data_IF_558444123236
#
_entry.id   IF_558444123236
#
_cell.length_a   1.000
_cell.length_b   1.000
_cell.length_c   1.000
_cell.angle_alpha   90.00
_cell.angle_beta   90.00
_cell.angle_gamma   90.00
#
_symmetry.space_group_name_H-M   'P 1'
#
loop_
_entity.id
_entity.type
_entity.pdbx_description
1 polymer ?
#
# COMPACT_ATOMS: atom_id res chain seq x y z
N UNK A 1 -35.29 -3.11 23.87
CA UNK A 1 -35.57 -2.53 23.64
C UNK A 1 -35.11 -3.03 21.87
N UNK A 2 -35.61 -2.34 20.86
CA UNK A 2 -34.41 -2.60 19.17
C UNK A 2 -34.12 -1.45 19.23
N UNK A 3 -33.14 -1.34 18.40
CA UNK A 3 -31.49 -0.94 18.26
C UNK A 3 -31.41 -0.91 16.64
N UNK A 4 -31.02 0.38 15.74
CA UNK A 4 -30.03 -0.42 14.50
C UNK A 4 -29.05 -0.95 14.71
N UNK A 5 -28.92 -2.11 13.98
CA UNK A 5 -27.34 -2.52 13.83
C UNK A 5 -26.53 -1.84 14.15
N UNK A 6 -25.73 -0.92 12.99
CA UNK A 6 -25.05 0.20 13.09
C UNK A 6 -24.85 0.83 14.75
N UNK A 7 -25.97 0.78 15.13
CA UNK A 7 -25.74 1.91 16.93
C UNK A 7 -25.50 0.89 17.69
N UNK A 8 -25.64 -0.16 17.30
CA UNK A 8 -25.28 -1.40 18.58
C UNK A 8 -24.06 -2.24 18.15
N UNK A 9 -23.18 -1.79 17.23
CA UNK A 9 -21.71 -2.17 17.12
C UNK A 9 -21.01 -1.08 18.10
N UNK A 10 -21.27 0.58 17.77
CA UNK A 10 -20.81 1.14 18.00
C UNK A 10 -21.05 0.98 19.79
N UNK A 11 -22.11 1.01 20.46
CA UNK A 11 -22.77 0.24 22.02
C UNK A 11 -22.00 0.00 22.45
N UNK A 12 -21.57 -1.22 21.65
CA UNK A 12 -20.88 -2.67 22.08
C UNK A 12 -19.35 -2.49 22.51
N UNK A 13 -18.82 -1.77 21.58
CA UNK A 13 -17.17 -1.23 21.24
C UNK A 13 -16.60 -2.19 20.27
N UNK A 14 -17.73 -2.66 19.31
CA UNK A 14 -17.47 -3.48 18.18
C UNK A 14 -17.39 -2.59 16.60
N UNK A 15 -17.20 -1.48 17.35
CA UNK A 15 -16.58 0.26 15.99
C UNK A 15 -16.59 1.28 16.94
N UNK A 16 -15.95 1.79 16.78
CA UNK A 16 -15.29 2.89 17.22
C UNK A 16 -16.58 3.92 16.41
N UNK A 17 -16.42 4.16 15.70
CA UNK A 17 -18.35 4.89 14.92
C UNK A 17 -18.71 4.53 14.12
N UNK A 18 -20.21 5.12 13.85
CA UNK A 18 -21.09 4.25 13.09
C UNK A 18 -20.87 4.28 11.80
N UNK A 19 -20.03 5.19 11.06
CA UNK A 19 -19.89 5.17 10.35
C UNK A 19 -18.70 3.70 9.74
N UNK A 20 -17.74 3.86 10.79
CA UNK A 20 -17.14 2.45 10.64
C UNK A 20 -17.45 1.17 11.01
N UNK A 21 -19.13 1.11 11.77
CA UNK A 21 -19.82 0.30 11.82
C UNK A 21 -20.94 -0.26 11.04
N UNK A 22 -20.93 0.86 9.87
CA UNK A 22 -21.80 1.04 8.55
C UNK A 22 -21.13 -0.18 7.12
N UNK A 23 -19.74 0.79 7.51
CA UNK A 23 -18.34 -0.13 6.68
C UNK A 23 -18.32 -1.65 6.69
N UNK A 24 -18.34 -2.15 8.00
CA UNK A 24 -18.19 -3.41 8.40
C UNK A 24 -18.99 -4.29 8.37
N UNK A 25 -20.43 -3.66 8.35
CA UNK A 25 -21.96 -4.39 7.89
C UNK A 25 -21.40 -4.31 6.49
N UNK A 26 -21.37 -3.80 5.25
CA UNK A 26 -21.64 -3.31 4.36
C UNK A 26 -20.86 -4.55 3.65
N UNK A 27 -19.20 -4.34 4.14
CA UNK A 27 -18.30 -5.62 3.80
C UNK A 27 -18.81 -7.08 4.53
N UNK A 28 -20.12 -7.00 4.68
CA UNK A 28 -20.28 -8.25 5.16
C UNK A 28 -19.54 -9.21 6.24
N UNK A 29 -18.84 -8.02 7.19
CA UNK A 29 -18.37 -8.91 8.72
C UNK A 29 -19.17 -8.94 9.76
N UNK A 30 -20.07 -8.62 9.73
CA UNK A 30 -21.18 -8.33 10.56
C UNK A 30 -22.32 -9.79 10.38
N UNK A 31 -22.20 -10.85 11.87
CA UNK A 31 -22.68 -11.94 11.60
C UNK A 31 -24.18 -11.72 13.22
N UNK A 32 -25.34 -11.59 12.88
CA UNK A 32 -26.12 -11.57 13.93
C UNK A 32 -26.97 -12.77 13.78
N UNK A 33 -26.99 -13.48 15.48
CA UNK A 33 -27.34 -15.07 15.65
C UNK A 33 -26.45 -16.28 14.65
N UNK A 34 -25.67 -15.69 14.62
CA UNK A 34 -24.93 -16.75 13.19
C UNK A 34 -25.50 -16.59 11.83
N UNK A 35 -26.35 -15.76 11.39
CA UNK A 35 -26.24 -15.16 10.52
C UNK A 35 -25.71 -13.86 9.10
N UNK A 36 -25.51 -14.01 8.53
CA UNK A 36 -24.88 -12.79 8.39
C UNK A 36 -25.88 -11.47 8.08
N UNK A 37 -25.26 -10.32 8.36
CA UNK A 37 -25.95 -9.25 8.13
C UNK A 37 -25.45 -8.10 7.56
N UNK A 38 -26.02 -7.46 6.22
CA UNK A 38 -24.85 -6.73 5.20
C UNK A 38 -26.08 -5.20 5.58
N UNK A 39 -27.05 -5.08 5.47
CA UNK A 39 -27.94 -3.79 6.24
C UNK A 39 -27.49 -2.76 7.59
N UNK A 40 -26.91 -1.91 6.95
CA UNK A 40 -26.70 -1.03 8.67
C UNK A 40 -28.01 -0.49 9.30
N UNK A 41 -28.91 -0.60 8.49
CA UNK A 41 -30.27 0.26 9.40
C UNK A 41 -31.14 -1.01 9.62
N UNK A 42 -31.09 -2.44 9.79
CA UNK A 42 -31.58 -3.54 10.49
C UNK A 42 -31.49 -3.45 11.84
N UNK A 43 -33.07 -3.39 12.38
CA UNK A 43 -32.96 -3.47 13.90
C UNK A 43 -33.03 -4.76 14.64
N UNK A 44 -32.58 -4.88 15.82
CA UNK A 44 -32.40 -5.85 16.23
C UNK A 44 -32.81 -5.60 18.32
N UNK A 45 -33.35 -6.80 18.76
CA UNK A 45 -33.43 -6.65 20.52
C UNK A 45 -31.62 -5.80 20.75
N UNK A 46 -31.92 -5.71 22.12
CA UNK A 46 -30.51 -5.29 22.82
C UNK A 46 -29.23 -6.13 23.55
N UNK A 47 -30.11 -7.19 23.28
CA UNK A 47 -29.78 -8.47 23.74
C UNK A 47 -29.47 -9.42 22.97
N UNK A 48 -29.46 -9.19 21.52
CA UNK A 48 -29.32 -10.23 20.43
C UNK A 48 -27.57 -10.59 20.48
N UNK A 49 -27.22 -11.69 19.74
CA UNK A 49 -26.11 -12.05 19.60
C UNK A 49 -25.18 -11.50 18.58
N UNK A 50 -24.24 -10.50 18.19
CA UNK A 50 -23.31 -9.96 17.64
C UNK A 50 -22.06 -10.37 17.73
N UNK A 51 -21.32 -10.72 16.18
CA UNK A 51 -20.19 -11.47 16.19
C UNK A 51 -19.71 -10.20 14.76
N UNK A 52 -18.81 -9.73 14.86
CA UNK A 52 -17.91 -9.08 13.95
C UNK A 52 -17.16 -10.37 13.62
N UNK A 53 -17.31 -11.16 12.56
CA UNK A 53 -16.01 -11.75 11.78
C UNK A 53 -15.16 -11.40 11.13
N UNK A 54 -13.90 -11.15 10.76
CA UNK A 54 -13.28 -10.71 10.11
C UNK A 54 -12.10 -9.70 10.70
N UNK A 55 -10.83 -9.21 9.98
CA UNK A 55 -10.14 -8.44 11.19
C UNK A 55 -11.12 -6.56 10.40
N UNK A 56 -10.95 -5.75 11.51
CA UNK A 56 -11.56 -4.78 10.81
C UNK A 56 -9.95 -4.13 9.75
N UNK A 57 -10.19 -3.59 9.33
CA UNK A 57 -8.97 -2.47 8.49
C UNK A 57 -8.66 -1.65 9.47
N UNK A 58 -7.38 -2.35 10.09
CA UNK A 58 -6.67 -0.99 10.89
C UNK A 58 -6.08 0.00 10.19
N UNK A 59 -6.49 0.00 8.48
CA UNK A 59 -6.02 1.47 8.02
C UNK A 59 -7.32 1.92 7.33
N UNK A 60 -7.54 3.43 6.75
CA UNK A 60 -8.41 3.68 5.98
C UNK A 60 -8.58 2.75 4.62
N UNK A 61 -7.60 2.54 3.99
CA UNK A 61 -7.98 1.13 3.30
C UNK A 61 -6.68 0.01 3.08
N UNK A 62 -6.95 -0.50 2.49
CA UNK A 62 -6.55 -2.06 2.38
C UNK A 62 -4.99 -1.87 2.00
N UNK A 63 -4.25 -1.03 1.30
CA UNK A 63 -3.38 -0.73 0.61
C UNK A 63 -2.19 -0.65 2.11
N UNK A 64 -2.44 0.05 3.09
CA UNK A 64 -1.94 -0.18 4.28
C UNK A 64 -1.44 -1.43 4.49
N UNK A 65 -1.99 -2.37 4.64
CA UNK A 65 -1.39 -3.48 4.95
C UNK A 65 0.07 -4.44 4.09
N UNK A 66 -0.08 -3.47 3.05
CA UNK A 66 0.87 -3.91 2.00
C UNK A 66 2.38 -3.31 2.71
N UNK A 67 2.33 -2.31 3.18
CA UNK A 67 3.30 -0.96 3.22
C UNK A 67 3.51 -1.82 5.26
N UNK A 68 2.30 -2.35 6.09
CA UNK A 68 2.38 -2.72 7.45
C UNK A 68 3.48 -4.36 7.17
N UNK A 69 3.54 -4.71 6.00
CA UNK A 69 3.83 -6.22 5.92
C UNK A 69 5.33 -6.19 5.26
N UNK A 70 5.74 -5.06 4.58
CA UNK A 70 7.36 -4.25 4.40
C UNK A 70 7.89 -3.81 5.75
N UNK A 71 7.24 -2.73 7.00
CA UNK A 71 7.47 -2.53 7.64
C UNK A 71 8.04 -3.77 8.63
N UNK A 72 7.04 -4.84 8.96
CA UNK A 72 7.14 -6.01 9.77
C UNK A 72 8.51 -6.64 9.08
N UNK A 73 8.71 -6.91 8.01
CA UNK A 73 9.81 -7.98 7.19
C UNK A 73 10.90 -7.92 7.08
N UNK A 74 10.97 -6.48 6.60
CA UNK A 74 12.16 -5.99 6.32
C UNK A 74 13.33 -4.38 7.38
N UNK A 75 12.93 -4.99 8.01
CA UNK A 75 13.32 -3.82 9.27
C UNK A 75 13.24 -2.30 9.23
N UNK A 76 12.22 -2.02 8.24
CA UNK A 76 11.83 -0.61 8.27
C UNK A 76 11.57 0.11 9.35
N UNK A 77 12.34 1.53 9.93
CA UNK A 77 11.55 2.27 10.41
C UNK A 77 11.21 3.67 9.88
N UNK A 78 9.77 4.10 10.00
CA UNK A 78 9.17 5.11 9.52
C UNK A 78 9.14 6.08 10.98
N UNK A 79 9.77 5.54 12.00
CA UNK A 79 9.46 6.53 13.02
C UNK A 79 10.50 7.67 13.25
N UNK A 80 9.70 8.83 13.72
CA UNK A 80 9.68 10.29 13.43
C UNK A 80 10.75 10.40 11.90
N UNK A 81 10.15 9.63 11.26
CA UNK A 81 10.91 10.25 9.46
C UNK A 81 9.89 11.46 9.10
N UNK A 82 10.55 11.89 7.98
CA UNK A 82 9.64 12.80 7.06
C UNK A 82 9.61 11.71 5.85
N UNK A 83 8.27 11.38 5.31
CA UNK A 83 7.76 10.58 4.09
C UNK A 83 7.26 11.13 3.09
N UNK A 84 7.33 10.24 2.09
CA UNK A 84 6.54 10.63 0.92
C UNK A 84 5.41 9.24 0.41
N UNK A 85 4.31 9.44 0.26
CA UNK A 85 3.40 8.55 -0.50
C UNK A 85 2.93 8.86 -1.41
N UNK A 86 3.29 7.89 -2.23
CA UNK A 86 3.73 7.75 -4.19
C UNK A 86 2.61 7.47 -4.43
N UNK A 87 1.75 8.03 -4.93
CA UNK A 87 0.24 7.40 -5.50
C UNK A 87 -0.86 7.17 -4.24
N UNK A 88 -0.84 7.97 -3.35
CA UNK A 88 -1.90 7.70 -1.84
C UNK A 88 -3.02 7.21 -2.06
N UNK A 89 -3.72 7.78 -2.90
CA UNK A 89 -4.79 7.24 -3.08
C UNK A 89 -5.82 7.86 -2.29
N UNK A 90 -6.50 6.83 -1.43
CA UNK A 90 -7.04 6.85 -0.36
C UNK A 90 -6.61 7.35 0.71
N UNK A 91 -5.10 6.94 1.13
CA UNK A 91 -4.24 7.10 2.28
C UNK A 91 -3.91 5.88 3.19
N UNK A 92 -3.57 4.71 2.18
CA UNK A 92 -3.91 3.68 3.17
C UNK A 92 -2.51 3.58 3.68
N UNK A 93 -1.34 3.82 2.60
CA UNK A 93 0.45 3.44 3.37
C UNK A 93 0.41 4.91 3.49
N UNK A 94 -0.20 6.62 3.38
CA UNK A 94 -0.30 7.50 5.06
C UNK A 94 -0.69 7.18 6.24
N UNK A 95 -1.64 6.35 6.17
CA UNK A 95 -2.07 5.88 7.16
C UNK A 95 -1.37 4.90 7.96
N UNK A 96 -1.02 3.96 7.00
CA UNK A 96 0.25 2.77 8.07
C UNK A 96 1.34 3.72 8.28
N UNK A 97 1.79 4.58 8.26
CA UNK A 97 3.05 5.66 7.85
C UNK A 97 2.92 5.80 9.83
N UNK A 98 1.71 7.36 9.51
CA UNK A 98 1.38 7.99 10.54
C UNK A 98 1.07 6.94 12.20
N UNK A 99 0.51 6.26 11.80
CA UNK A 99 0.38 4.54 12.57
C UNK A 99 1.57 4.13 13.28
N UNK A 100 2.56 4.01 12.47
CA UNK A 100 3.93 3.47 12.74
C UNK A 100 4.99 5.02 13.12
N UNK A 101 4.69 6.51 13.44
CA UNK A 101 5.56 7.08 14.48
C UNK A 101 5.91 8.46 13.23
N UNK A 102 5.30 7.88 11.76
CA UNK A 102 5.76 9.01 10.71
C UNK A 102 5.80 10.50 11.14
N UNK A 103 6.67 11.47 11.32
CA UNK A 103 6.65 13.24 11.81
C UNK A 103 5.77 13.49 10.36
N UNK A 104 5.90 13.34 9.45
CA UNK A 104 5.42 13.78 8.65
C UNK A 104 5.46 13.27 7.02
N UNK A 105 4.35 13.18 6.79
CA UNK A 105 4.01 12.18 5.27
C UNK A 105 3.44 13.57 4.33
N UNK A 106 4.47 13.47 2.96
CA UNK A 106 3.86 14.32 1.67
C UNK A 106 2.99 13.34 1.17
N UNK A 107 1.63 13.17 1.02
CA UNK A 107 0.40 12.24 0.13
C UNK A 107 0.69 12.77 -1.34
N UNK A 108 0.99 12.24 -2.24
CA UNK A 108 1.32 13.16 -3.25
C UNK A 108 0.59 11.95 -4.42
N UNK A 109 -0.66 12.48 -5.37
CA UNK A 109 -1.51 11.97 -5.99
C UNK A 109 -1.65 12.20 -7.14
N UNK A 110 -1.74 11.95 -8.52
CA UNK A 110 -2.45 12.72 -9.70
C UNK A 110 -3.73 13.17 -9.72
N UNK A 111 -4.71 12.18 -9.13
CA UNK A 111 -5.83 12.24 -8.28
C UNK A 111 -6.63 13.52 -7.39
N UNK A 112 -7.42 13.68 -7.78
CA UNK A 112 -8.12 14.86 -6.66
C UNK A 112 -9.00 14.32 -5.69
N UNK A 113 -9.36 14.49 -4.66
CA UNK A 113 -10.35 14.64 -3.74
C UNK A 113 -10.25 13.21 -3.46
N UNK A 114 -9.50 12.42 -3.46
CA UNK A 114 -9.62 10.81 -2.90
C UNK A 114 -8.54 10.70 -1.56
N UNK A 115 -8.25 11.36 -1.28
CA UNK A 115 -7.49 10.81 0.11
C UNK A 115 -8.32 11.55 1.39
N UNK A 116 -8.36 10.54 2.64
CA UNK A 116 -9.70 10.20 3.33
C UNK A 116 -9.37 11.05 4.57
N UNK A 117 -10.83 11.78 4.70
CA UNK A 117 -10.98 13.09 5.31
C UNK A 117 -10.00 13.34 6.85
N UNK A 118 -10.06 11.88 7.51
CA UNK A 118 -9.20 11.85 8.60
C UNK A 118 -7.97 12.30 8.04
N UNK A 119 -7.18 11.61 7.42
CA UNK A 119 -5.89 11.88 6.91
C UNK A 119 -5.44 13.64 6.41
N UNK A 120 -6.67 13.97 5.77
CA UNK A 120 -6.85 15.60 5.10
C UNK A 120 -6.53 16.33 6.72
N UNK A 121 -7.20 16.29 7.99
CA UNK A 121 -7.39 17.24 8.83
C UNK A 121 -5.94 16.60 10.07
N UNK A 122 -5.02 15.66 9.45
CA UNK A 122 -3.65 15.40 10.32
C UNK A 122 -2.96 16.61 10.06
N UNK A 123 -2.38 17.15 10.43
CA UNK A 123 -1.40 18.34 10.20
C UNK A 123 -0.12 17.70 10.13
N UNK A 124 0.09 16.14 10.56
CA UNK A 124 1.43 15.86 9.78
C UNK A 124 1.12 15.33 8.46
N UNK A 125 0.37 15.84 7.91
CA UNK A 125 0.31 14.91 6.26
C UNK A 125 -0.15 16.63 5.39
N UNK A 126 0.58 16.53 4.52
CA UNK A 126 0.64 17.86 3.18
C UNK A 126 0.17 16.94 2.50
N UNK A 127 -1.00 17.23 1.65
CA UNK A 127 -1.96 16.20 0.80
C UNK A 127 -1.61 17.13 -0.46
N UNK A 128 -0.68 16.52 -1.39
CA UNK A 128 -0.34 17.00 -2.54
C UNK A 128 -1.46 16.50 -3.83
N UNK A 129 -1.99 16.53 -3.96
CA UNK A 129 -3.90 16.30 -5.34
C UNK A 129 -2.99 16.65 -6.61
N UNK A 130 -3.51 16.27 -7.62
CA UNK A 130 -3.09 16.93 -9.13
C UNK A 130 -1.30 17.21 -9.03
N UNK A 131 -0.89 16.32 -8.69
CA UNK A 131 0.73 16.24 -8.53
C UNK A 131 1.05 15.16 -9.03
N UNK A 132 2.01 15.39 -10.40
CA UNK A 132 2.92 14.43 -11.28
C UNK A 132 4.00 13.97 -10.72
N UNK A 133 4.50 13.15 -9.56
CA UNK A 133 5.62 12.79 -9.11
C UNK A 133 6.47 12.96 -9.99
N UNK A 134 6.73 12.86 -10.99
CA UNK A 134 8.14 12.69 -12.51
C UNK A 134 7.77 14.25 -12.66
N UNK A 135 7.59 15.17 -11.80
CA UNK A 135 7.98 16.64 -12.08
C UNK A 135 8.04 17.61 -10.61
N UNK A 136 7.78 16.64 -9.51
CA UNK A 136 8.19 16.88 -8.19
C UNK A 136 9.50 17.04 -7.54
N UNK A 137 10.08 18.37 -7.59
CA UNK A 137 11.55 18.45 -7.21
C UNK A 137 11.71 18.97 -5.84
N UNK A 138 12.98 18.85 -5.39
CA UNK A 138 12.80 19.31 -3.73
C UNK A 138 12.62 20.48 -3.37
N UNK A 139 12.43 21.15 -3.97
CA UNK A 139 11.94 22.31 -3.70
C UNK A 139 10.15 22.67 -3.40
N UNK A 140 9.42 21.54 -4.42
CA UNK A 140 8.08 22.00 -3.54
C UNK A 140 7.84 20.83 -2.37
N UNK A 141 8.86 20.06 -1.56
CA UNK A 141 8.63 19.71 -0.66
C UNK A 141 9.55 20.34 1.01
N UNK A 142 10.27 21.33 0.68
CA UNK A 142 10.74 22.14 0.86
C UNK A 142 11.61 21.84 2.54
N UNK A 143 11.35 20.29 2.55
CA UNK A 143 12.55 19.61 3.86
C UNK A 143 13.12 18.05 2.85
N UNK A 144 14.12 17.57 3.22
CA UNK A 144 15.04 16.16 2.55
C UNK A 144 13.71 15.04 3.12
N UNK A 145 14.00 13.93 2.18
CA UNK A 145 12.72 12.93 2.47
C UNK A 145 13.55 11.22 3.32
N UNK A 146 13.35 11.22 4.12
CA UNK A 146 13.98 9.79 4.60
C UNK A 146 13.51 8.84 4.30
N UNK A 147 12.44 9.08 3.56
CA UNK A 147 11.61 7.19 3.25
C UNK A 147 10.55 7.89 2.09
N UNK A 148 10.74 7.12 1.40
CA UNK A 148 9.33 6.99 0.58
C UNK A 148 8.46 5.67 0.19
N UNK A 149 7.15 5.81 0.21
CA UNK A 149 6.36 4.77 -0.11
C UNK A 149 5.54 4.66 -1.65
N UNK A 150 5.89 3.78 -2.64
CA UNK A 150 5.16 3.78 -3.78
C UNK A 150 4.26 2.65 -4.20
N UNK A 151 3.19 2.98 -4.29
CA UNK A 151 1.83 2.44 -4.72
C UNK A 151 1.35 3.20 -6.19
N UNK A 152 2.23 3.46 -7.30
CA UNK A 152 1.61 4.05 -8.46
C UNK A 152 0.55 3.35 -9.29
N UNK A 153 -0.23 3.53 -9.90
CA UNK A 153 -0.85 2.90 -11.38
C UNK A 153 -0.53 3.41 -12.73
N UNK A 154 -0.63 2.20 -13.96
CA UNK A 154 -0.53 2.92 -15.17
C UNK A 154 0.79 3.34 -15.63
N UNK A 155 1.78 3.19 -14.60
CA UNK A 155 3.15 3.77 -15.10
C UNK A 155 4.29 3.11 -14.33
N UNK A 156 4.95 2.67 -15.09
CA UNK A 156 6.21 1.95 -14.89
C UNK A 156 7.12 2.29 -13.52
N UNK A 157 7.55 1.70 -12.58
CA UNK A 157 8.86 2.35 -11.42
C UNK A 157 10.05 2.76 -12.35
N UNK A 158 10.36 2.05 -13.20
CA UNK A 158 11.48 2.95 -13.96
C UNK A 158 11.24 4.05 -14.51
N UNK A 159 9.81 4.92 -14.16
CA UNK A 159 9.94 6.44 -14.68
C UNK A 159 9.56 7.36 -13.28
N UNK A 160 9.75 6.74 -11.99
CA UNK A 160 9.20 7.40 -10.66
C UNK A 160 10.51 7.09 -9.83
N UNK A 161 11.17 6.55 -10.50
CA UNK A 161 12.56 6.11 -9.06
C UNK A 161 13.31 7.38 -8.80
N UNK A 162 13.65 7.67 -10.19
CA UNK A 162 15.19 8.62 -10.36
C UNK A 162 14.42 10.23 -9.92
N UNK A 163 13.08 10.71 -10.21
CA UNK A 163 12.61 11.74 -9.61
C UNK A 163 12.73 11.84 -8.16
N UNK A 164 12.10 10.42 -7.47
CA UNK A 164 11.99 10.39 -6.26
C UNK A 164 13.68 10.25 -5.33
N UNK A 165 14.46 9.78 -6.09
CA UNK A 165 15.74 9.79 -5.58
C UNK A 165 16.26 10.67 -6.01
N UNK A 166 15.55 12.12 -6.38
CA UNK A 166 16.39 13.76 -6.55
C UNK A 166 16.20 13.99 -5.30
N UNK A 167 14.78 14.04 -4.54
CA UNK A 167 14.59 14.42 -3.12
C UNK A 167 14.85 13.82 -1.71
N UNK A 168 15.50 12.31 -1.96
CA UNK A 168 15.73 11.29 -1.22
C UNK A 168 17.26 11.99 -0.14
N UNK A 169 17.32 11.96 0.89
CA UNK A 169 18.26 11.81 1.81
C UNK A 169 19.50 10.49 1.02
N UNK A 170 20.66 11.03 1.02
CA UNK A 170 21.58 10.32 0.80
C UNK A 170 21.70 8.67 1.38
N UNK A 171 21.16 8.69 2.46
CA UNK A 171 20.56 7.09 3.47
C UNK A 171 19.11 7.05 2.88
N UNK A 172 18.51 7.31 2.65
CA UNK A 172 17.28 7.55 2.78
C UNK A 172 16.55 6.25 1.68
N UNK A 173 15.04 5.67 1.89
CA UNK A 173 14.91 4.51 1.38
C UNK A 173 13.57 4.36 1.12
N UNK A 174 13.18 2.96 0.37
CA UNK A 174 12.23 3.44 -0.89
C UNK A 174 11.41 1.65 -0.42
N UNK A 175 10.17 1.68 0.08
CA UNK A 175 9.28 0.60 -0.21
C UNK A 175 8.72 1.01 -1.79
N UNK A 176 8.57 0.01 -2.34
CA UNK A 176 7.57 0.15 -3.53
C UNK A 176 7.32 -0.97 -4.23
N UNK A 177 5.60 -0.86 -4.57
CA UNK A 177 5.30 -1.78 -5.38
C UNK A 177 5.55 -2.21 -6.57
N UNK A 178 5.95 -3.56 -6.81
CA UNK A 178 6.12 -3.65 -8.16
C UNK A 178 4.85 -4.64 -8.62
N UNK A 179 4.15 -3.95 -9.81
CA UNK A 179 3.19 -4.39 -10.32
C UNK A 179 3.36 -4.92 -12.05
N UNK A 180 3.35 -6.21 -12.07
CA UNK A 180 3.66 -6.82 -13.10
C UNK A 180 2.52 -6.57 -14.11
N UNK A 181 1.57 -5.96 -14.52
CA UNK A 181 0.27 -5.34 -14.95
C UNK A 181 1.00 -3.84 -16.16
N UNK A 182 1.22 -3.40 -14.80
CA UNK A 182 2.35 -2.32 -15.26
C UNK A 182 3.71 -2.05 -15.93
N UNK A 183 4.49 -3.05 -15.78
CA UNK A 183 5.50 -2.93 -16.04
C UNK A 183 5.99 -4.14 -16.97
N UNK A 184 4.83 -5.20 -17.77
CA UNK A 184 5.30 -5.89 -18.83
C UNK A 184 4.69 -5.25 -20.19
N UNK A 185 5.46 -5.89 -21.21
CA UNK A 185 4.57 -5.08 -22.31
C UNK A 185 3.19 -5.96 -22.65
N UNK A 186 2.22 -4.97 -23.18
CA UNK A 186 0.78 -5.48 -23.40
C UNK A 186 0.41 -6.68 -23.75
N UNK A 187 1.33 -7.29 -24.62
CA UNK A 187 1.27 -8.64 -25.21
C UNK A 187 1.21 -9.77 -24.39
N UNK A 188 2.23 -9.44 -23.12
CA UNK A 188 2.39 -10.43 -21.89
C UNK A 188 0.71 -10.14 -20.70
N UNK A 189 -0.11 -9.26 -21.17
CA UNK A 189 -1.25 -9.00 -20.33
C UNK A 189 -2.38 -9.58 -20.27
N UNK A 190 -2.84 -10.47 -19.87
CA UNK A 190 -4.01 -11.36 -20.64
C UNK A 190 -5.16 -10.55 -20.75
N UNK A 191 -6.24 -10.78 -21.31
CA UNK A 191 -7.39 -10.01 -21.47
C UNK A 191 -8.89 -9.41 -20.24
N UNK A 192 -8.32 -9.79 -18.92
CA UNK A 192 -8.73 -9.04 -18.22
C UNK A 192 -7.68 -8.07 -17.02
N UNK A 193 -6.78 -7.74 -17.81
CA UNK A 193 -5.45 -6.86 -17.22
C UNK A 193 -4.75 -8.00 -15.99
N UNK A 194 -4.51 -8.70 -15.92
CA UNK A 194 -4.04 -9.91 -15.27
C UNK A 194 -2.96 -10.46 -16.11
N UNK A 195 -1.50 -10.73 -15.48
CA UNK A 195 -0.40 -11.33 -15.64
C UNK A 195 -0.38 -12.49 -14.97
N UNK A 196 -0.05 -13.85 -15.21
CA UNK A 196 -0.54 -15.07 -15.25
C UNK A 196 1.04 -16.22 -15.54
N UNK A 197 1.55 -15.90 -16.25
CA UNK A 197 2.80 -16.36 -16.72
C UNK A 197 4.39 -15.65 -15.77
N UNK A 198 4.73 -17.21 -15.03
CA UNK A 198 5.83 -16.75 -14.15
C UNK A 198 6.76 -16.32 -14.40
N UNK A 199 7.13 -16.69 -15.87
CA UNK A 199 8.44 -15.96 -16.62
C UNK A 199 8.09 -14.52 -16.89
N UNK A 200 6.97 -13.90 -17.06
CA UNK A 200 6.69 -12.52 -17.07
C UNK A 200 7.18 -12.08 -15.64
N UNK A 201 6.86 -12.44 -14.14
CA UNK A 201 7.14 -12.16 -13.21
C UNK A 201 8.45 -11.92 -13.02
N UNK A 202 9.58 -12.81 -13.39
CA UNK A 202 10.70 -13.34 -13.20
C UNK A 202 11.23 -11.75 -13.83
N UNK A 203 10.79 -11.84 -15.25
CA UNK A 203 11.56 -10.73 -16.30
C UNK A 203 11.01 -9.31 -15.77
N UNK A 204 9.89 -9.14 -15.23
CA UNK A 204 9.43 -7.82 -14.59
C UNK A 204 10.24 -7.52 -13.26
N UNK A 205 10.66 -8.43 -12.64
CA UNK A 205 11.17 -8.15 -11.28
C UNK A 205 12.50 -7.61 -11.26
N UNK A 206 13.18 -8.43 -12.59
CA UNK A 206 14.22 -8.20 -12.61
C UNK A 206 14.99 -6.90 -13.57
N UNK A 207 14.15 -6.62 -14.55
CA UNK A 207 14.31 -5.21 -15.05
C UNK A 207 14.00 -4.13 -14.39
N UNK A 208 12.88 -3.99 -13.06
CA UNK A 208 12.85 -3.25 -12.08
C UNK A 208 14.04 -2.95 -11.58
N UNK A 209 14.37 -4.31 -10.77
CA UNK A 209 15.80 -4.48 -9.81
C UNK A 209 16.92 -3.69 -10.56
N UNK A 210 17.50 -4.20 -11.85
CA UNK A 210 18.59 -3.76 -12.68
C UNK A 210 18.68 -2.23 -12.93
N UNK A 211 17.30 -1.66 -13.66
CA UNK A 211 16.94 -0.16 -13.47
C UNK A 211 17.43 0.56 -11.76
N UNK A 212 16.74 0.02 -11.31
CA UNK A 212 17.09 0.65 -9.31
C UNK A 212 18.65 0.97 -9.29
N UNK A 213 19.08 -0.31 -9.34
CA UNK A 213 20.98 -0.27 -9.42
C UNK A 213 21.46 0.39 -9.87
N UNK A 214 21.14 0.46 -11.27
CA UNK A 214 21.82 1.46 -12.61
C UNK A 214 21.59 3.00 -11.79
N UNK A 215 21.05 3.46 -11.23
CA UNK A 215 20.42 4.61 -10.79
C UNK A 215 20.58 4.79 -9.58
N UNK A 216 21.55 3.92 -8.76
CA UNK A 216 22.02 4.31 -7.86
C UNK A 216 21.69 3.56 -6.39
N UNK A 217 20.38 2.82 -6.82
CA UNK A 217 19.95 2.31 -5.38
C UNK A 217 20.26 0.69 -4.99
N UNK A 218 20.97 0.44 -3.85
CA UNK A 218 21.06 -1.12 -3.03
C UNK A 218 19.47 -1.35 -2.77
N UNK A 219 19.25 -2.70 -3.65
CA UNK A 219 18.07 -3.70 -3.55
C UNK A 219 18.50 -4.63 -1.70
N UNK A 220 17.72 -4.18 -0.64
CA UNK A 220 17.86 -4.79 0.34
C UNK A 220 16.86 -5.89 1.08
N UNK A 221 15.91 -5.83 0.33
CA UNK A 221 14.74 -6.80 0.51
C UNK A 221 14.06 -6.80 -1.03
N UNK A 222 13.64 -7.88 -0.84
CA UNK A 222 12.32 -8.09 -1.99
C UNK A 222 10.90 -9.39 -0.80
N UNK A 223 10.25 -9.12 -1.28
CA UNK A 223 8.79 -10.12 -0.92
C UNK A 223 7.61 -9.63 -1.54
N UNK A 224 6.74 -10.90 -1.73
CA UNK A 224 5.24 -10.52 -2.51
C UNK A 224 4.09 -9.81 -1.77
N UNK A 225 3.21 -9.31 -1.77
CA UNK A 225 2.24 -8.04 -1.25
C UNK A 225 1.67 -9.30 -0.68
N UNK A 226 1.00 -9.20 0.43
CA UNK A 226 0.02 -10.17 1.55
C UNK A 226 -1.67 -10.04 1.02
N UNK A 227 -1.67 -8.96 -0.28
CA UNK A 227 -2.79 -8.57 -0.63
C UNK A 227 -2.68 -8.97 -2.54
N UNK A 228 -3.71 -9.24 -3.19
CA UNK A 228 -3.28 -9.57 -4.21
C UNK A 228 -4.04 -8.08 -5.11
N UNK A 229 -3.54 -6.80 -5.72
CA UNK A 229 -4.16 -5.86 -6.60
C UNK A 229 -5.64 -5.97 -7.13
N UNK A 230 -6.18 -5.46 -7.67
CA UNK A 230 -7.45 -5.77 -8.99
C UNK A 230 -7.75 -6.26 -9.51
N UNK A 231 -8.50 -6.89 -10.09
CA UNK A 231 -8.25 -8.31 -10.40
C UNK A 231 -7.59 -9.56 -10.46
N UNK A 232 -7.39 -9.64 -9.05
CA UNK A 232 -6.50 -10.45 -8.87
C UNK A 232 -5.04 -10.67 -9.37
N UNK A 233 -4.49 -9.70 -9.55
CA UNK A 233 -2.73 -9.60 -9.97
C UNK A 233 -1.86 -9.86 -8.52
N UNK A 234 -1.18 -10.31 -8.58
CA UNK A 234 0.08 -10.77 -7.69
C UNK A 234 0.97 -9.58 -7.79
N UNK A 235 1.34 -8.76 -6.71
CA UNK A 235 2.23 -7.55 -6.49
C UNK A 235 3.33 -8.00 -6.00
N UNK A 236 4.56 -7.48 -6.19
CA UNK A 236 5.66 -7.34 -4.93
C UNK A 236 6.10 -6.25 -4.66
N UNK A 237 6.77 -6.29 -3.24
CA UNK A 237 7.18 -5.34 -2.70
C UNK A 237 8.83 -5.44 -2.75
N UNK A 238 9.55 -4.24 -3.20
CA UNK A 238 10.77 -4.09 -2.85
C UNK A 238 11.24 -2.96 -1.77
N UNK A 239 12.60 -3.39 -1.30
CA UNK A 239 13.18 -2.14 0.01
C UNK A 239 14.49 -1.53 -1.14
N UNK A 240 14.30 -0.32 -1.29
CA UNK A 240 15.65 -0.05 -2.16
C UNK A 240 16.10 0.90 -1.11
N UNK A 241 17.30 0.95 -0.49
CA UNK A 241 18.18 2.29 -0.28
C UNK A 241 19.21 3.17 -1.22
N UNK A 242 18.99 4.51 -0.77
CA UNK A 242 20.21 5.66 -2.17
C UNK A 242 21.26 5.10 -1.46
N UNK A 243 22.12 5.00 -2.93
CA UNK A 243 23.59 4.35 -2.99
C UNK A 243 24.22 5.76 -4.05
N UNK A 244 26.06 6.07 -3.49
CA UNK A 244 26.38 7.00 -4.42
C UNK A 244 26.50 6.54 -5.23
N UNK A 245 26.79 5.79 -5.72
CA UNK A 245 27.38 4.88 -6.92
C UNK A 245 26.32 3.66 -7.40
N UNK A 246 26.32 3.16 -8.56
CA UNK A 246 25.42 2.27 -9.10
C UNK A 246 26.34 0.85 -9.16
N UNK A 247 25.20 0.02 -8.54
CA UNK A 247 25.40 -1.16 -7.81
C UNK A 247 25.29 -2.07 -8.67
N UNK A 248 26.37 -3.11 -8.44
CA UNK A 248 26.93 -4.43 -9.62
C UNK A 248 26.86 -5.45 -8.84
N UNK A 249 25.28 -5.52 -7.30
CA UNK A 249 25.53 -6.56 -6.88
C UNK A 249 24.38 -7.74 -7.32
N UNK A 250 24.98 -9.41 -7.39
CA UNK A 250 24.14 -9.58 -7.65
C UNK A 250 23.30 -10.21 -6.64
N UNK A 251 21.84 -9.72 -6.12
CA UNK A 251 20.99 -10.37 -5.55
C UNK A 251 19.63 -10.92 -6.91
N UNK A 252 19.98 -11.22 -7.85
CA UNK A 252 19.22 -12.14 -8.82
C UNK A 252 18.84 -13.63 -8.73
N UNK A 253 19.62 -14.18 -7.47
CA UNK A 253 19.31 -15.47 -6.82
C UNK A 253 18.02 -15.50 -6.29
N UNK A 254 18.24 -14.35 -5.47
CA UNK A 254 17.17 -14.25 -4.35
C UNK A 254 15.60 -13.89 -5.19
N UNK A 255 15.41 -13.26 -5.86
CA UNK A 255 14.47 -12.40 -6.74
C UNK A 255 13.90 -13.50 -7.30
N UNK A 256 14.52 -14.17 -8.09
CA UNK A 256 14.23 -15.71 -8.61
C UNK A 256 13.17 -16.28 -7.09
N UNK A 257 13.74 -16.99 -6.43
CA UNK A 257 13.17 -17.16 -5.11
C UNK A 257 11.88 -16.85 -4.65
N UNK A 258 11.84 -15.49 -4.63
CA UNK A 258 10.40 -14.62 -4.63
C UNK A 258 9.18 -14.97 -4.95
N UNK A 259 9.82 -14.67 -6.47
CA UNK A 259 8.68 -15.37 -7.33
C UNK A 259 7.81 -16.96 -7.02
N UNK A 260 9.09 -17.69 -7.00
CA UNK A 260 8.70 -19.38 -6.81
C UNK A 260 7.69 -19.28 -5.60
N UNK A 261 8.58 -18.97 -4.85
CA UNK A 261 7.97 -19.05 -3.05
C UNK A 261 6.08 -18.51 -3.39
N UNK A 262 5.96 -16.73 -4.38
CA UNK A 262 4.47 -16.63 -4.36
C UNK A 262 3.87 -17.41 -4.87
N UNK A 263 4.44 -18.10 -6.57
CA UNK A 263 3.18 -18.88 -6.79
C UNK A 263 3.01 -20.10 -6.30
N UNK A 264 3.58 -20.75 -5.25
CA UNK A 264 3.46 -22.02 -4.46
C UNK A 264 2.46 -21.27 -3.06
N UNK A 265 2.27 -20.37 -2.91
CA UNK A 265 1.53 -19.50 -1.86
C UNK A 265 0.29 -18.95 -2.23
N UNK A 266 -0.18 -18.08 -3.21
CA UNK A 266 -0.87 -17.05 -4.01
C UNK A 266 -1.70 -18.10 -5.65
N UNK A 267 -1.09 -18.71 -5.97
CA UNK A 267 -1.49 -19.39 -7.45
C UNK A 267 -2.60 -20.21 -7.12
N UNK A 268 -3.06 -20.91 -5.89
CA UNK A 268 -3.73 -21.88 -5.67
C UNK A 268 -4.97 -21.38 -5.65
#
# INVERSE_FOLDING_TARGET
MKERLDVLLVKRNLAESREKAKAVIMAGNVFVEGQREDKAGTTFPDTVQIEVRGHVLPYVSRGGLKLEKAIANFDVSVDGKVCTDVGSSTGGFTDCMLQNGARKVFAIDVGRGQLDWKLRQDERVVCMEKTNIRYVVPEDLGEPIDFSSIDVSFISLTKVLEPIRNYLKEDGEIVALIKPQFEAGREKVGKKGVVREKSTHHEVIEKVALYAQSIGFKILNIDFSPIKGPEGNIEYLIHLKKWPNPVEDALLEDLSLVVDRTFETLAK
#
